data_IF_277536070514
#
_entry.id   IF_277536070514
#
_cell.length_a   1.000
_cell.length_b   1.000
_cell.length_c   1.000
_cell.angle_alpha   90.00
_cell.angle_beta   90.00
_cell.angle_gamma   90.00
#
_symmetry.space_group_name_H-M   'P 1'
#
loop_
_entity.id
_entity.type
_entity.pdbx_description
1 polymer ?
#
# COMPACT_ATOMS: atom_id res chain seq x y z
N UNK A 1 38.80 17.58 13.28
CA UNK A 1 37.40 17.50 13.21
C UNK A 1 36.81 17.82 12.24
N UNK A 2 37.88 17.77 10.80
CA UNK A 2 37.21 17.32 9.67
C UNK A 2 36.50 16.00 8.93
N UNK A 3 37.51 15.04 9.50
CA UNK A 3 37.32 13.45 9.36
C UNK A 3 35.98 12.81 10.26
N UNK A 4 35.76 13.69 10.91
CA UNK A 4 34.13 13.30 11.59
C UNK A 4 33.25 13.24 11.44
N UNK A 5 33.29 14.68 10.74
CA UNK A 5 32.20 15.39 9.62
C UNK A 5 32.08 14.45 8.37
N UNK A 6 33.46 14.15 7.38
CA UNK A 6 33.23 13.27 5.87
C UNK A 6 32.36 12.49 6.18
N UNK A 7 33.06 11.23 7.40
CA UNK A 7 32.47 10.07 7.66
C UNK A 7 31.19 9.96 8.03
N UNK A 8 30.62 11.05 8.58
CA UNK A 8 28.93 11.26 9.03
C UNK A 8 28.34 11.72 7.97
N UNK A 9 28.80 12.40 6.75
CA UNK A 9 28.19 12.65 5.70
C UNK A 9 28.09 11.61 4.55
N UNK A 10 29.12 10.53 4.41
CA UNK A 10 29.31 9.64 3.72
C UNK A 10 27.76 8.32 4.12
N UNK A 11 28.13 8.13 5.97
CA UNK A 11 26.81 7.19 6.20
C UNK A 11 25.74 7.71 6.28
N UNK A 12 25.32 9.14 5.94
CA UNK A 12 24.01 9.92 5.82
C UNK A 12 23.37 9.62 3.99
N UNK A 13 24.30 9.80 3.27
CA UNK A 13 24.43 9.31 2.19
C UNK A 13 23.59 7.91 1.69
N UNK A 14 24.56 7.06 2.62
CA UNK A 14 24.28 5.44 2.52
C UNK A 14 22.77 4.86 2.98
N UNK A 15 22.24 5.95 4.04
CA UNK A 15 21.03 5.78 4.66
C UNK A 15 19.93 6.61 3.58
N UNK A 16 20.15 7.70 3.13
CA UNK A 16 19.88 8.01 2.18
C UNK A 16 19.66 7.80 0.16
N UNK A 17 20.42 6.53 0.50
CA UNK A 17 20.77 5.95 -0.84
C UNK A 17 19.77 4.85 -0.45
N UNK A 18 18.88 4.17 0.43
CA UNK A 18 18.04 3.33 0.57
C UNK A 18 16.58 3.77 0.70
N UNK A 19 16.53 4.99 0.07
CA UNK A 19 15.11 5.37 0.44
C UNK A 19 14.24 5.44 -0.95
N UNK A 20 15.79 4.84 -2.05
CA UNK A 20 15.26 5.46 -3.77
C UNK A 20 13.97 4.58 -4.55
N UNK A 21 13.46 3.35 -3.95
CA UNK A 21 12.81 2.52 -4.73
C UNK A 21 11.59 1.66 -4.21
N UNK A 22 11.13 2.18 -3.32
CA UNK A 22 9.79 2.22 -3.29
C UNK A 22 8.74 3.80 -2.97
N UNK A 23 8.04 3.92 -3.90
CA UNK A 23 7.06 4.70 -3.88
C UNK A 23 5.70 4.40 -2.65
N UNK A 24 5.66 3.64 -2.67
CA UNK A 24 4.28 3.32 -0.99
C UNK A 24 4.78 1.91 -0.67
N UNK A 25 4.51 2.10 1.07
CA UNK A 25 4.33 1.33 2.14
C UNK A 25 3.57 0.97 2.10
N UNK A 26 3.16 -0.79 2.79
CA UNK A 26 1.82 -1.38 2.70
C UNK A 26 1.71 -1.27 4.35
N UNK A 27 0.83 -0.45 5.03
CA UNK A 27 0.74 -0.02 6.19
C UNK A 27 -0.18 -0.78 6.94
N UNK A 28 -0.87 -1.36 6.28
CA UNK A 28 -2.49 -2.30 7.18
C UNK A 28 -3.11 -3.14 5.49
N UNK A 29 -2.87 -4.60 5.89
CA UNK A 29 -3.62 -5.17 5.10
C UNK A 29 -4.63 -5.88 5.79
N UNK A 30 -5.75 -6.59 4.93
CA UNK A 30 -7.17 -7.36 5.86
C UNK A 30 -8.03 -6.96 5.15
N UNK A 31 -8.83 -7.42 5.48
CA UNK A 31 -10.78 -7.50 5.33
C UNK A 31 -12.06 -6.63 5.27
N UNK A 32 -12.62 -6.51 4.73
CA UNK A 32 -13.67 -5.48 4.81
C UNK A 32 -15.19 -6.48 5.10
N UNK A 33 -16.47 -6.15 5.33
CA UNK A 33 -17.90 -6.37 4.38
C UNK A 33 -18.08 -6.59 3.32
N UNK A 34 -17.61 -6.14 2.43
CA UNK A 34 -17.85 -6.43 0.94
C UNK A 34 -16.35 -7.66 0.59
N UNK A 35 -15.92 -8.41 1.26
CA UNK A 35 -15.01 -8.79 0.81
C UNK A 35 -15.49 -10.63 0.63
N UNK A 36 -16.59 -11.08 1.36
CA UNK A 36 -17.00 -12.00 0.99
C UNK A 36 -17.79 -12.09 -0.70
N UNK A 37 -18.33 -10.60 -0.68
CA UNK A 37 -19.50 -10.54 -2.26
C UNK A 37 -18.03 -9.83 -3.56
N UNK A 38 -16.77 -9.42 -3.18
CA UNK A 38 -15.94 -9.32 -4.18
C UNK A 38 -14.90 -10.15 -4.16
N UNK A 39 -15.57 -11.61 -4.82
CA UNK A 39 -14.29 -12.51 -4.80
C UNK A 39 -13.32 -12.67 -5.80
N UNK A 40 -13.25 -11.59 -6.65
CA UNK A 40 -11.90 -11.32 -7.61
C UNK A 40 -11.01 -10.52 -6.86
N UNK A 41 -11.22 -9.55 -5.97
CA UNK A 41 -10.60 -8.48 -4.91
C UNK A 41 -10.88 -8.54 -3.35
N UNK A 42 -10.91 -9.74 -2.77
CA UNK A 42 -11.55 -9.49 -1.75
C UNK A 42 -10.70 -8.84 -0.45
N UNK A 43 -9.59 -8.90 -0.99
CA UNK A 43 -8.42 -7.93 0.57
C UNK A 43 -8.82 -6.88 0.49
N UNK A 44 -8.44 -5.88 1.39
CA UNK A 44 -8.24 -4.78 1.04
C UNK A 44 -6.83 -4.14 1.94
N UNK A 45 -5.97 -3.16 1.00
CA UNK A 45 -4.20 -2.66 1.55
C UNK A 45 -4.54 -1.10 1.58
N UNK A 46 -3.80 -0.94 2.42
CA UNK A 46 -3.76 0.48 2.68
C UNK A 46 -2.61 1.00 2.65
N UNK A 47 -2.11 1.45 1.76
CA UNK A 47 -0.74 2.22 0.88
C UNK A 47 -0.48 4.03 1.55
N UNK A 48 0.98 3.58 2.13
CA UNK A 48 1.27 5.10 2.35
C UNK A 48 2.09 5.72 1.29
N UNK A 49 1.93 6.93 0.42
CA UNK A 49 3.24 7.12 -0.08
C UNK A 49 4.18 8.41 0.45
N UNK A 50 5.21 7.28 0.15
CA UNK A 50 6.37 8.18 0.78
C UNK A 50 6.74 9.62 0.85
N UNK A 51 6.63 9.76 -0.08
CA UNK A 51 6.84 11.44 -0.77
C UNK A 51 5.50 12.62 0.51
N UNK A 52 4.90 11.89 0.22
CA UNK A 52 3.61 13.41 0.81
C UNK A 52 3.16 12.31 2.46
N UNK A 53 3.01 11.48 2.53
CA UNK A 53 2.90 10.54 3.47
C UNK A 53 1.13 10.32 3.70
N UNK A 54 0.88 10.87 2.36
CA UNK A 54 -1.15 10.30 1.96
C UNK A 54 -1.12 9.12 1.93
N UNK A 55 -2.21 8.34 2.15
CA UNK A 55 -2.87 7.25 2.24
C UNK A 55 -3.78 6.99 0.70
N UNK A 56 -3.78 5.52 0.39
CA UNK A 56 -4.79 4.94 -0.65
C UNK A 56 -4.84 3.66 -0.17
N UNK A 57 -6.01 3.43 -0.65
CA UNK A 57 -7.17 2.67 -0.51
C UNK A 57 -7.01 1.58 -1.57
N UNK A 58 -6.39 0.10 -1.77
CA UNK A 58 -6.33 -0.68 -2.47
C UNK A 58 -7.58 -2.36 -2.14
N UNK A 59 -8.31 -2.82 -3.26
CA UNK A 59 -8.94 -4.03 -3.22
C UNK A 59 -7.44 -5.01 -3.65
N UNK A 60 -7.28 -6.04 -3.16
CA UNK A 60 -6.02 -6.99 -3.61
C UNK A 60 -7.05 -8.30 -3.85
N UNK A 61 -6.22 -9.06 -4.69
CA UNK A 61 -6.77 -10.25 -5.05
C UNK A 61 -6.11 -11.21 -4.01
N UNK A 62 -6.86 -12.34 -3.59
CA UNK A 62 -6.13 -13.92 -2.76
C UNK A 62 -5.77 -14.74 -4.05
N UNK A 63 -6.21 -14.63 -5.34
CA UNK A 63 -6.46 -15.87 -6.26
C UNK A 63 -4.77 -16.13 -6.63
N UNK A 64 -4.34 -17.27 -6.40
CA UNK A 64 -3.22 -18.32 -6.53
C UNK A 64 -2.03 -17.55 -5.62
N UNK A 65 -2.51 -17.53 -4.73
CA UNK A 65 -2.16 -17.31 -3.51
C UNK A 65 -0.79 -15.93 -2.94
N UNK A 66 -1.33 -14.79 -3.84
CA UNK A 66 -1.15 -13.65 -3.94
C UNK A 66 -1.90 -12.80 -1.66
N UNK A 67 -0.79 -12.74 -1.28
CA UNK A 67 -1.35 -11.65 0.14
C UNK A 67 -0.47 -10.58 -0.35
N UNK A 68 -1.01 -10.04 0.42
CA UNK A 68 -0.28 -8.12 0.32
C UNK A 68 -0.21 -8.25 1.91
N UNK A 69 1.77 -8.15 2.41
CA UNK A 69 1.96 -8.33 3.40
C UNK A 69 2.37 -7.20 4.24
N UNK A 70 1.77 -6.56 5.27
CA UNK A 70 2.16 -5.17 6.05
C UNK A 70 3.96 -5.14 5.85
N UNK A 71 4.39 -3.62 5.47
CA UNK A 71 5.89 -3.44 5.52
C UNK A 71 6.31 -3.82 4.18
N UNK A 72 5.26 -4.54 3.22
CA UNK A 72 6.24 -4.75 1.48
C UNK A 72 6.12 -3.02 0.89
N UNK A 73 7.06 -2.91 0.21
CA UNK A 73 6.99 -2.07 -0.53
C UNK A 73 7.00 -2.13 -2.23
N UNK A 74 5.82 -0.93 -2.94
CA UNK A 74 5.50 -0.92 -3.86
C UNK A 74 5.99 -0.19 -4.63
N UNK A 75 6.40 0.09 -5.79
CA UNK A 75 6.23 0.93 -6.63
C UNK A 75 4.94 1.69 -7.58
N UNK A 76 4.24 2.59 -8.04
CA UNK A 76 3.86 2.99 -9.03
C UNK A 76 3.16 2.22 -10.21
N UNK A 77 4.63 1.79 -10.68
CA UNK A 77 4.17 0.90 -11.62
C UNK A 77 3.91 -0.56 -11.45
N UNK A 78 4.20 -1.11 -9.85
CA UNK A 78 4.37 -2.55 -10.05
C UNK A 78 2.42 -2.56 -9.10
N UNK A 79 2.14 -1.08 -8.21
CA UNK A 79 0.74 -1.27 -8.01
C UNK A 79 0.00 -0.94 -9.71
N UNK A 80 -0.05 -0.53 -10.91
CA UNK A 80 -0.57 0.08 -11.88
C UNK A 80 -0.77 -1.35 -12.45
N UNK A 81 0.83 -2.20 -12.76
CA UNK A 81 0.72 -3.53 -13.64
C UNK A 81 1.16 -4.58 -12.99
N UNK A 82 1.12 -4.72 -11.95
CA UNK A 82 1.45 -6.42 -11.70
C UNK A 82 -0.44 -7.31 -11.61
N UNK A 83 -0.04 -8.81 -11.74
CA UNK A 83 -0.79 -9.68 -12.38
C UNK A 83 -0.94 -10.90 -11.56
N UNK A 84 -2.34 -11.25 -11.54
CA UNK A 84 -2.21 -12.42 -10.89
C UNK A 84 -1.96 -13.72 -11.46
N UNK A 85 -2.96 -14.65 -11.61
CA UNK A 85 -2.44 -15.53 -11.88
C UNK A 85 -3.27 -16.15 -13.00
N UNK A 86 -3.65 -15.32 -13.48
CA UNK A 86 -3.68 -14.95 -15.12
C UNK A 86 -3.56 -13.41 -15.54
N UNK A 87 -3.22 -13.27 -16.94
CA UNK A 87 -2.49 -12.19 -17.62
C UNK A 87 -3.52 -11.24 -17.24
N UNK A 88 -4.57 -11.03 -17.47
CA UNK A 88 -5.84 -10.08 -17.52
C UNK A 88 -5.82 -9.82 -15.65
N UNK A 89 -5.59 -10.61 -14.35
CA UNK A 89 -6.17 -10.34 -13.32
C UNK A 89 -5.15 -9.11 -12.70
N UNK A 90 -5.70 -8.37 -12.66
CA UNK A 90 -4.64 -7.17 -12.07
C UNK A 90 -4.54 -7.55 -10.38
N UNK A 91 -3.57 -7.63 -9.51
CA UNK A 91 -3.51 -7.80 -8.37
C UNK A 91 -4.27 -6.57 -7.38
N UNK A 92 -4.05 -5.13 -7.70
CA UNK A 92 -4.22 -4.14 -6.93
C UNK A 92 -5.61 -3.91 -7.89
N UNK A 93 -6.81 -3.02 -7.17
CA UNK A 93 -7.81 -2.53 -8.39
C UNK A 93 -8.02 -1.19 -6.96
N UNK A 94 -8.45 -0.23 -7.39
CA UNK A 94 -8.50 1.37 -6.57
C UNK A 94 -9.52 0.70 -5.98
N UNK A 95 -9.71 1.20 -4.65
CA UNK A 95 -11.27 1.35 -3.62
C UNK A 95 -12.08 2.54 -4.21
N UNK A 96 -13.17 2.44 -4.38
CA UNK A 96 -14.13 3.84 -4.61
C UNK A 96 -15.36 3.09 -3.80
N UNK A 97 -14.99 4.40 -2.94
CA UNK A 97 -15.60 4.68 -1.84
C UNK A 97 -17.02 6.17 -2.22
N UNK A 98 -18.06 6.01 -2.20
CA UNK A 98 -19.49 6.47 -2.83
C UNK A 98 -18.90 7.44 -3.96
N UNK A 99 -18.86 6.86 -4.90
CA UNK A 99 -18.50 7.20 -6.28
C UNK A 99 -17.11 7.95 -6.38
N UNK A 100 -16.23 8.25 -5.44
CA UNK A 100 -14.87 8.45 -5.36
C UNK A 100 -13.66 7.13 -4.92
N UNK A 101 -12.30 8.10 -5.78
CA UNK A 101 -11.50 6.83 -5.58
C UNK A 101 -10.57 6.90 -4.72
N UNK A 102 -10.26 6.52 -3.85
CA UNK A 102 -9.56 6.41 -2.27
C UNK A 102 -7.90 6.92 -2.19
N UNK A 103 -7.56 8.08 -3.25
CA UNK A 103 -6.07 8.22 -3.61
C UNK A 103 -5.79 9.66 -2.60
N UNK A 104 -5.10 9.62 -2.06
CA UNK A 104 -4.29 11.34 -1.71
C UNK A 104 -4.90 11.39 -0.41
N UNK A 105 -5.37 10.16 0.45
CA UNK A 105 -5.96 10.14 1.63
C UNK A 105 -5.67 10.75 2.52
N UNK A 106 -5.92 12.12 3.37
CA UNK A 106 -5.70 12.35 4.65
C UNK A 106 -6.09 11.37 5.84
N UNK A 107 -5.34 11.42 6.83
CA UNK A 107 -5.54 10.50 7.82
C UNK A 107 -6.74 9.97 8.31
N UNK A 108 -7.31 11.12 8.60
CA UNK A 108 -9.05 11.30 9.60
C UNK A 108 -9.60 10.29 8.35
N UNK A 109 -9.69 11.27 7.24
CA UNK A 109 -10.15 10.24 5.81
C UNK A 109 -10.29 8.61 5.65
N UNK A 110 -8.91 8.70 5.81
CA UNK A 110 -8.58 7.15 5.82
C UNK A 110 -9.78 6.42 6.77
N UNK A 111 -9.44 6.15 8.28
CA UNK A 111 -10.02 5.92 9.12
C UNK A 111 -11.40 6.18 9.45
N UNK A 112 -12.32 7.30 8.41
CA UNK A 112 -13.70 7.14 8.23
C UNK A 112 -14.03 5.94 7.29
N UNK A 113 -13.21 5.97 6.34
CA UNK A 113 -13.58 5.23 5.19
C UNK A 113 -13.52 3.55 5.56
N UNK A 114 -12.15 3.24 6.25
CA UNK A 114 -12.12 1.95 7.15
C UNK A 114 -13.34 1.95 7.88
N UNK A 115 -13.55 2.56 8.77
CA UNK A 115 -14.84 2.42 9.65
C UNK A 115 -16.06 2.36 8.98
N UNK A 116 -16.43 2.78 8.08
CA UNK A 116 -17.48 2.59 7.19
C UNK A 116 -17.53 1.24 6.53
N UNK A 117 -16.32 1.28 5.81
CA UNK A 117 -16.73 -0.12 4.88
C UNK A 117 -16.61 -1.80 6.38
N UNK A 118 -16.34 -1.70 7.55
CA UNK A 118 -16.37 -2.31 8.30
C UNK A 118 -14.84 -3.23 8.46
N UNK A 119 -13.62 -2.43 8.36
CA UNK A 119 -12.10 -3.11 7.98
C UNK A 119 -11.83 -3.55 8.85
N UNK A 120 -11.69 -4.55 9.15
CA UNK A 120 -10.35 -5.50 9.80
C UNK A 120 -9.07 -5.94 9.58
N UNK A 121 -8.40 -5.15 10.14
CA UNK A 121 -7.16 -5.58 9.83
C UNK A 121 -6.67 -7.57 10.54
N UNK A 122 -6.03 -8.03 9.38
CA UNK A 122 -5.44 -9.59 9.33
C UNK A 122 -4.29 -9.43 10.10
N UNK A 123 -3.54 -9.90 11.08
CA UNK A 123 -2.74 -9.78 11.45
C UNK A 123 -2.22 -11.53 11.46
N UNK A 124 -0.98 -11.17 10.86
CA UNK A 124 -0.41 -12.46 10.84
C UNK A 124 0.52 -12.71 11.97
#
# INVERSE_FOLDING_TARGET
MEVFMKKFLVILMLILGFSCFADQYVISSGKDRFSNIDNVHPGVAVLQDTKTGKYSIYRFTWSHGIWVDMNETWTDKDVATARGGSADLKIFKMLVYKGKKCVNLTQQQLYDILNDIAYEEVRD
#
